data_IF_278381826126
#
_entry.id   IF_278381826126
#
_cell.length_a   1.000
_cell.length_b   1.000
_cell.length_c   1.000
_cell.angle_alpha   90.00
_cell.angle_beta   90.00
_cell.angle_gamma   90.00
#
_symmetry.space_group_name_H-M   'P 1'
#
loop_
_entity.id
_entity.type
_entity.pdbx_description
1 polymer ?
#
# COMPACT_ATOMS: atom_id res chain seq x y z
N UNK A 1 -3.47 -20.07 -10.77
CA UNK A 1 -4.34 -18.77 -10.31
C UNK A 1 -3.02 -17.42 -10.15
N UNK A 2 -3.85 -16.37 -11.21
CA UNK A 2 -2.84 -15.32 -10.48
C UNK A 2 -3.10 -14.31 -9.86
N UNK A 3 -2.20 -13.38 -9.25
CA UNK A 3 -1.85 -12.03 -8.57
C UNK A 3 -1.54 -11.11 -9.20
N UNK A 4 -2.05 -9.91 -9.25
CA UNK A 4 -1.79 -8.99 -9.97
C UNK A 4 -1.24 -8.00 -9.04
N UNK A 5 -0.36 -7.30 -8.72
CA UNK A 5 0.12 -6.15 -8.26
C UNK A 5 0.53 -4.74 -8.79
N UNK A 6 0.78 -3.72 -8.28
CA UNK A 6 0.77 -2.57 -8.72
C UNK A 6 1.32 -1.74 -7.52
N UNK A 7 2.43 -0.91 -8.06
CA UNK A 7 3.22 0.05 -6.77
C UNK A 7 2.49 1.23 -6.88
N UNK A 8 1.81 1.82 -7.82
CA UNK A 8 1.08 3.08 -7.38
C UNK A 8 0.12 2.49 -6.53
N UNK A 9 0.48 4.00 -5.14
CA UNK A 9 -0.33 3.69 -4.35
C UNK A 9 -1.53 5.31 -4.06
N UNK A 10 -1.15 5.82 -5.04
CA UNK A 10 -2.58 6.74 -5.18
C UNK A 10 -2.30 7.36 -7.09
N UNK A 11 -3.76 7.00 -7.58
CA UNK A 11 -4.57 5.96 -6.50
C UNK A 11 -4.30 4.98 -5.97
N UNK A 12 -5.24 3.84 -4.78
CA UNK A 12 -4.65 2.80 -4.43
C UNK A 12 -5.42 1.72 -5.25
N UNK A 13 -6.64 2.27 -6.05
CA UNK A 13 -6.74 1.10 -7.00
C UNK A 13 -6.96 1.82 -8.15
N UNK A 14 -5.73 1.27 -9.23
CA UNK A 14 -5.39 1.48 -10.21
C UNK A 14 -6.06 0.88 -11.45
N UNK A 15 -6.35 1.52 -13.06
CA UNK A 15 -7.70 0.87 -14.02
C UNK A 15 -7.21 -0.59 -14.06
N UNK A 16 -5.51 -0.80 -14.20
CA UNK A 16 -4.99 -2.29 -14.21
C UNK A 16 -5.42 -3.14 -13.28
N UNK A 17 -5.56 -2.50 -11.33
CA UNK A 17 -6.06 -3.35 -10.82
C UNK A 17 -7.45 -3.95 -10.92
N UNK A 18 -7.96 -2.81 -11.19
CA UNK A 18 -9.36 -2.98 -11.71
C UNK A 18 -10.10 -3.90 -11.94
N UNK A 19 -9.14 -4.07 -13.58
CA UNK A 19 -9.29 -4.42 -14.63
C UNK A 19 -8.86 -6.13 -14.08
N UNK A 20 -7.99 -6.76 -13.33
CA UNK A 20 -7.81 -7.34 -12.72
C UNK A 20 -8.98 -8.50 -11.79
N UNK A 21 -9.30 -7.33 -11.22
CA UNK A 21 -10.34 -7.37 -10.06
C UNK A 21 -11.83 -8.29 -10.55
N UNK A 22 -11.98 -7.46 -11.91
CA UNK A 22 -13.03 -7.62 -12.74
C UNK A 22 -13.52 -8.98 -13.68
N UNK A 23 -11.99 -9.36 -13.52
CA UNK A 23 -11.30 -10.72 -13.96
C UNK A 23 -11.24 -11.83 -12.98
N UNK A 24 -11.92 -11.62 -11.58
CA UNK A 24 -11.73 -12.37 -10.25
C UNK A 24 -10.71 -12.16 -9.86
N UNK A 25 -9.57 -12.23 -10.34
CA UNK A 25 -8.11 -12.12 -9.95
C UNK A 25 -7.72 -11.48 -8.38
N UNK A 26 -7.01 -11.97 -7.44
CA UNK A 26 -6.39 -11.71 -6.55
C UNK A 26 -5.92 -10.39 -6.71
N UNK A 27 -6.11 -9.04 -6.30
CA UNK A 27 -4.85 -7.83 -6.13
C UNK A 27 -4.28 -7.72 -4.77
N UNK A 28 -3.05 -7.20 -5.05
CA UNK A 28 -2.61 -5.95 -4.31
C UNK A 28 -2.14 -4.88 -4.41
N UNK A 29 -2.57 -4.07 -3.86
CA UNK A 29 -2.43 -2.62 -3.67
C UNK A 29 -0.83 -2.43 -3.52
N UNK A 30 -0.47 -1.11 -3.66
CA UNK A 30 1.00 -0.57 -3.70
C UNK A 30 0.97 0.12 -2.43
N UNK A 31 0.43 0.25 -1.67
CA UNK A 31 0.38 1.10 -0.21
C UNK A 31 1.06 0.20 0.46
N UNK A 32 0.03 -1.17 0.84
CA UNK A 32 1.14 -1.93 1.56
C UNK A 32 2.26 -2.23 1.47
N UNK A 33 2.68 -2.68 0.19
CA UNK A 33 4.23 -2.56 -0.44
C UNK A 33 4.84 -1.69 0.03
N UNK A 34 4.68 -0.17 0.09
CA UNK A 34 5.48 0.73 0.26
C UNK A 34 5.54 0.79 1.65
N UNK A 35 4.65 0.45 2.62
CA UNK A 35 4.91 0.45 4.24
C UNK A 35 5.98 -0.68 4.73
N UNK A 36 5.80 -1.59 3.76
CA UNK A 36 6.76 -2.87 4.05
C UNK A 36 8.17 -2.43 3.90
N UNK A 37 8.63 -1.72 2.85
CA UNK A 37 9.94 -0.99 2.33
C UNK A 37 10.44 -0.24 3.02
N UNK A 38 9.40 0.59 3.62
CA UNK A 38 10.19 1.57 4.50
C UNK A 38 10.75 1.13 5.85
N UNK A 39 9.83 -0.35 6.40
CA UNK A 39 10.14 -0.33 7.72
C UNK A 39 11.85 -0.89 8.10
N UNK A 40 12.68 -1.29 6.82
CA UNK A 40 14.32 -1.09 7.38
C UNK A 40 14.40 0.04 7.33
N UNK A 41 14.02 1.14 6.48
CA UNK A 41 14.37 2.46 6.52
C UNK A 41 14.39 3.12 7.80
N UNK A 42 13.58 3.11 8.20
CA UNK A 42 12.79 3.42 9.72
C UNK A 42 13.39 2.98 11.02
N UNK A 43 13.89 1.77 10.86
CA UNK A 43 14.85 0.76 11.56
C UNK A 43 16.08 1.39 11.65
N UNK A 44 16.78 1.88 10.67
CA UNK A 44 17.84 2.06 10.57
C UNK A 44 18.28 4.02 11.10
N UNK A 45 17.02 4.36 10.46
CA UNK A 45 17.22 5.86 11.17
C UNK A 45 17.02 6.53 12.51
N UNK A 46 15.85 5.43 12.77
CA UNK A 46 14.83 5.62 14.39
C UNK A 46 15.48 4.66 15.50
N UNK A 47 16.22 3.79 14.59
CA UNK A 47 16.60 2.45 15.70
C UNK A 47 15.60 1.48 16.67
N UNK A 48 14.05 1.74 15.74
CA UNK A 48 13.01 1.87 16.46
C UNK A 48 12.33 0.89 15.02
N UNK A 49 11.77 -0.73 15.00
CA UNK A 49 11.36 -1.21 13.45
C UNK A 49 9.82 -1.07 13.89
N UNK A 50 9.01 -0.72 12.64
CA UNK A 50 7.98 -0.32 13.05
C UNK A 50 7.30 -2.21 12.62
N UNK A 51 6.28 -1.99 13.11
CA UNK A 51 5.40 -3.33 12.71
C UNK A 51 4.39 -2.42 11.52
N UNK A 52 3.78 -3.01 10.92
CA UNK A 52 3.19 -2.83 9.17
C UNK A 52 1.62 -3.27 10.43
N UNK A 53 0.79 -2.20 10.92
CA UNK A 53 -0.37 -2.88 11.16
C UNK A 53 -1.36 -2.42 10.33
N UNK A 54 -2.69 -2.93 10.51
CA UNK A 54 -4.03 -2.06 9.46
C UNK A 54 -4.13 -0.61 10.35
N UNK A 55 -3.99 -0.33 11.38
CA UNK A 55 -4.27 0.64 12.23
C UNK A 55 -3.22 1.97 11.23
N UNK A 56 -1.93 1.54 11.25
CA UNK A 56 -0.68 1.95 10.55
C UNK A 56 -1.00 2.33 9.06
N UNK A 57 -1.46 1.52 8.17
CA UNK A 57 -2.13 1.61 7.18
C UNK A 57 -3.27 2.89 7.20
N UNK A 58 -4.15 2.46 7.75
CA UNK A 58 -5.28 3.10 8.05
C UNK A 58 -4.82 4.36 8.39
N UNK A 59 -4.40 5.19 9.02
CA UNK A 59 -3.54 6.24 9.30
C UNK A 59 -2.72 6.91 7.83
N UNK A 60 -2.46 6.34 7.31
CA UNK A 60 -1.57 6.27 5.89
C UNK A 60 -2.43 6.48 4.73
N UNK A 61 -3.75 6.23 4.96
CA UNK A 61 -4.51 6.14 3.74
C UNK A 61 -4.86 7.74 4.23
N UNK A 62 -5.61 7.85 5.41
CA UNK A 62 -6.49 9.13 5.60
C UNK A 62 -5.37 10.20 5.42
N UNK A 63 -4.22 10.54 5.49
CA UNK A 63 -3.03 11.21 5.16
C UNK A 63 -2.86 11.68 4.05
N UNK A 64 -2.99 10.53 3.20
CA UNK A 64 -2.74 10.32 1.48
C UNK A 64 -4.01 11.26 1.11
N UNK A 65 -5.41 10.88 1.76
CA UNK A 65 -6.62 11.48 1.07
C UNK A 65 -6.92 12.99 1.77
N UNK A 66 -6.14 13.20 2.70
CA UNK A 66 -6.42 14.29 3.52
C UNK A 66 -5.81 15.74 2.43
N UNK A 67 -4.47 15.62 2.09
CA UNK A 67 -3.57 16.47 0.88
C UNK A 67 -4.38 16.37 -0.02
N UNK A 68 -4.95 15.65 -0.93
CA UNK A 68 -5.76 15.95 -2.28
C UNK A 68 -7.19 16.81 -2.19
N UNK A 69 -7.56 16.97 -1.03
CA UNK A 69 -8.79 17.89 -0.63
C UNK A 69 -8.91 19.21 -1.10
#
# INVERSE_FOLDING_TARGET
>A
KAIVTDIVYVPLITDFLKSAQDQGLKIVDGLGMLLHQAVPGFAHWFGQRPRVTAELRALIEADLFQVKS
#
